data_IF_596908853323
#
_entry.id   IF_596908853323
#
_cell.length_a   1.000
_cell.length_b   1.000
_cell.length_c   1.000
_cell.angle_alpha   90.00
_cell.angle_beta   90.00
_cell.angle_gamma   90.00
#
_symmetry.space_group_name_H-M   'P 1'
#
loop_
_entity.id
_entity.type
_entity.pdbx_description
1 polymer ?
#
# COMPACT_ATOMS: atom_id res chain seq x y z
N UNK A 1 6.39 50.36 5.89
CA UNK A 1 7.10 50.76 6.64
C UNK A 1 8.01 49.97 6.11
N UNK A 2 9.25 50.38 6.06
CA UNK A 2 10.45 49.21 5.34
C UNK A 2 10.99 48.22 6.34
N UNK A 3 11.13 47.25 5.90
CA UNK A 3 12.02 46.10 7.23
C UNK A 3 13.25 46.54 7.54
N UNK A 4 13.63 47.38 7.03
CA UNK A 4 14.71 47.71 7.62
C UNK A 4 14.36 48.82 8.60
N UNK A 5 13.59 49.78 8.45
CA UNK A 5 13.34 51.01 9.69
C UNK A 5 12.49 49.94 10.80
N UNK A 6 12.39 48.95 10.66
CA UNK A 6 11.63 47.86 11.41
C UNK A 6 12.74 47.22 13.16
N UNK A 7 13.81 47.00 11.60
CA UNK A 7 15.19 46.39 12.03
C UNK A 7 16.15 47.45 13.25
N UNK A 8 16.00 48.77 12.31
CA UNK A 8 17.09 49.38 13.43
C UNK A 8 16.00 50.03 14.89
N UNK A 9 14.65 50.26 14.31
CA UNK A 9 14.23 50.09 15.85
C UNK A 9 13.88 49.10 16.66
N UNK A 10 13.82 48.00 16.31
CA UNK A 10 14.42 47.18 17.41
C UNK A 10 15.44 47.15 17.92
N UNK A 11 16.62 47.35 17.24
CA UNK A 11 18.12 47.79 17.41
C UNK A 11 18.36 48.09 18.47
N UNK A 12 17.84 49.29 18.56
CA UNK A 12 17.43 50.51 19.39
C UNK A 12 16.67 50.52 20.80
N UNK A 13 15.66 49.37 20.77
CA UNK A 13 15.27 49.17 22.19
C UNK A 13 16.14 49.39 23.34
N UNK A 14 15.85 49.71 24.45
CA UNK A 14 16.46 49.49 26.25
C UNK A 14 15.79 48.06 26.65
N UNK A 15 16.45 47.65 27.36
CA UNK A 15 15.91 46.49 28.16
C UNK A 15 14.64 46.37 28.57
N UNK A 16 14.36 47.80 29.28
CA UNK A 16 12.43 47.69 29.44
C UNK A 16 11.95 47.94 28.35
N UNK A 17 12.11 48.16 26.80
CA UNK A 17 11.14 48.18 25.58
C UNK A 17 11.06 46.11 25.27
N UNK A 18 12.40 45.52 25.29
CA UNK A 18 12.45 44.16 25.40
C UNK A 18 11.29 43.52 26.08
N UNK A 19 11.52 44.07 27.21
CA UNK A 19 10.41 43.73 28.60
C UNK A 19 9.00 44.20 27.80
N UNK A 20 8.71 44.90 27.85
CA UNK A 20 7.29 45.73 27.15
C UNK A 20 7.16 44.42 26.11
N UNK A 21 7.89 44.02 25.49
CA UNK A 21 7.48 43.48 23.84
C UNK A 21 6.75 41.70 24.10
N UNK A 22 7.91 41.39 25.06
CA UNK A 22 7.40 39.92 26.24
C UNK A 22 6.12 39.91 26.65
N UNK A 23 6.06 40.85 26.95
CA UNK A 23 4.80 41.08 27.98
C UNK A 23 3.35 41.16 26.99
N UNK A 24 3.48 41.88 25.98
CA UNK A 24 2.56 42.39 24.70
C UNK A 24 2.29 40.41 24.24
N UNK A 25 3.37 40.22 23.80
CA UNK A 25 3.70 38.78 23.14
C UNK A 25 2.84 38.00 23.84
N UNK A 26 3.37 37.86 25.30
CA UNK A 26 2.93 36.74 26.56
C UNK A 26 1.25 36.89 26.19
N UNK A 27 0.31 38.54 26.48
CA UNK A 27 -0.91 38.72 26.40
C UNK A 27 -1.48 37.96 24.65
N UNK A 28 -0.77 38.57 24.11
CA UNK A 28 -1.12 37.73 22.51
C UNK A 28 -1.28 36.37 22.93
N UNK A 29 -0.25 35.68 23.28
CA UNK A 29 -0.21 34.14 23.14
C UNK A 29 -1.51 33.84 24.11
N UNK A 30 -2.02 34.45 25.31
CA UNK A 30 -3.21 33.91 26.24
C UNK A 30 -4.16 34.22 25.51
N UNK A 31 -4.52 34.88 25.16
CA UNK A 31 -6.09 35.76 24.73
C UNK A 31 -6.09 34.98 22.68
N UNK A 32 -5.48 34.81 22.34
CA UNK A 32 -5.91 33.86 21.11
C UNK A 32 -5.42 32.25 21.45
N UNK A 33 -6.79 31.34 21.87
CA UNK A 33 -6.14 30.15 21.84
C UNK A 33 -6.07 29.54 20.56
N UNK A 34 -4.40 29.79 20.30
CA UNK A 34 -3.81 28.83 19.26
C UNK A 34 -4.31 27.06 19.50
N UNK A 35 -5.22 26.47 19.13
CA UNK A 35 -5.49 25.29 18.93
C UNK A 35 -4.35 24.44 17.87
N UNK A 36 -3.47 25.77 17.15
CA UNK A 36 -2.15 25.29 16.53
C UNK A 36 -1.29 24.27 17.30
N UNK A 37 -1.09 23.19 16.89
CA UNK A 37 0.09 22.82 17.67
C UNK A 37 0.84 22.73 16.10
N UNK A 38 1.96 23.86 16.83
CA UNK A 38 3.12 24.52 15.76
C UNK A 38 4.14 23.33 15.44
N UNK A 39 3.90 22.38 16.66
CA UNK A 39 5.00 21.13 16.46
C UNK A 39 4.75 20.04 15.63
N UNK A 40 3.40 20.07 15.60
CA UNK A 40 2.79 18.89 14.65
C UNK A 40 2.92 19.32 13.25
N UNK A 41 1.81 20.78 12.87
CA UNK A 41 2.49 21.27 11.87
C UNK A 41 3.55 21.33 11.38
N UNK A 42 4.75 21.93 12.03
CA UNK A 42 5.97 21.98 11.53
C UNK A 42 6.13 20.63 11.22
N UNK A 43 6.15 18.99 11.88
CA UNK A 43 6.56 17.56 11.80
C UNK A 43 5.67 17.28 10.67
N UNK A 44 4.58 17.57 10.26
CA UNK A 44 3.50 16.93 9.00
C UNK A 44 4.19 18.04 7.94
N UNK A 45 4.41 19.07 7.90
CA UNK A 45 4.99 19.98 6.76
C UNK A 45 6.49 18.97 6.32
N UNK A 46 7.07 18.73 7.42
CA UNK A 46 8.67 18.07 7.04
C UNK A 46 8.29 16.65 6.76
N UNK A 47 7.57 16.24 7.14
CA UNK A 47 7.29 14.44 6.88
C UNK A 47 6.54 14.17 5.12
N UNK A 48 5.62 15.72 5.24
CA UNK A 48 4.86 15.14 3.99
C UNK A 48 5.67 14.87 2.60
N UNK A 49 6.79 15.04 2.13
CA UNK A 49 7.83 14.28 0.89
C UNK A 49 7.94 12.92 1.19
N UNK A 50 7.95 12.91 2.78
CA UNK A 50 8.09 10.84 3.15
C UNK A 50 7.25 10.33 2.99
N UNK A 51 5.79 10.87 3.73
CA UNK A 51 4.46 10.38 3.37
C UNK A 51 4.27 10.26 1.76
N UNK A 52 4.32 11.01 0.94
CA UNK A 52 4.36 10.83 -0.85
C UNK A 52 4.77 9.79 -1.08
N UNK A 53 5.96 9.91 -0.83
CA UNK A 53 7.12 8.60 -0.85
C UNK A 53 7.35 6.88 -0.36
N UNK A 54 6.24 6.90 0.96
CA UNK A 54 5.79 6.08 1.51
C UNK A 54 4.48 5.54 0.73
N UNK A 55 3.45 6.05 0.40
CA UNK A 55 2.66 6.12 -0.28
C UNK A 55 2.53 5.26 -1.84
N UNK A 56 3.26 5.92 -2.51
CA UNK A 56 4.34 5.41 -3.67
C UNK A 56 4.87 4.17 -3.90
N UNK A 57 5.64 4.07 -2.58
CA UNK A 57 6.08 2.28 -2.68
C UNK A 57 5.18 1.58 -2.39
N UNK A 58 4.16 1.89 -1.20
CA UNK A 58 3.11 1.02 -1.20
C UNK A 58 2.16 1.05 -2.37
N UNK A 59 1.89 1.89 -3.30
CA UNK A 59 0.68 1.19 -4.13
C UNK A 59 2.14 0.54 -5.37
N UNK A 60 3.26 0.61 -5.27
CA UNK A 60 4.19 -0.35 -6.75
C UNK A 60 4.17 -1.87 -6.17
N UNK A 61 4.42 -1.68 -4.17
CA UNK A 61 4.54 -3.15 -3.87
C UNK A 61 3.42 -3.67 -4.19
N UNK A 62 1.98 -3.34 -4.07
CA UNK A 62 0.81 -3.82 -4.36
C UNK A 62 0.69 -4.01 -5.62
N UNK A 63 1.13 -3.42 -6.40
CA UNK A 63 0.98 -3.63 -8.17
C UNK A 63 1.73 -4.28 -8.36
N UNK A 64 3.03 -4.78 -7.99
CA UNK A 64 4.31 -6.14 -8.06
C UNK A 64 3.40 -7.64 -7.34
N UNK A 65 2.90 -7.12 -6.31
CA UNK A 65 2.18 -8.55 -5.44
C UNK A 65 1.08 -9.12 -6.58
N UNK A 66 0.35 -8.24 -7.25
CA UNK A 66 -0.59 -8.20 -8.16
C UNK A 66 -0.05 -8.99 -9.27
N UNK A 67 1.14 -8.69 -9.74
CA UNK A 67 1.75 -8.99 -11.08
C UNK A 67 2.23 -10.66 -10.58
N UNK A 68 2.59 -10.52 -9.57
CA UNK A 68 3.49 -11.77 -9.55
C UNK A 68 2.28 -12.85 -9.37
N UNK A 69 1.08 -12.77 -8.60
CA UNK A 69 -0.23 -13.50 -8.58
C UNK A 69 -0.47 -13.80 -9.56
N UNK A 70 -0.74 -12.70 -10.94
CA UNK A 70 -0.99 -13.13 -12.10
C UNK A 70 -0.22 -14.06 -12.89
N UNK A 71 1.31 -14.18 -12.43
CA UNK A 71 2.32 -14.80 -13.64
C UNK A 71 2.07 -16.17 -12.91
N UNK A 72 2.03 -16.36 -11.31
CA UNK A 72 1.43 -17.71 -11.27
C UNK A 72 0.43 -18.17 -11.39
N UNK A 73 -1.02 -17.67 -11.50
CA UNK A 73 -1.94 -18.10 -12.17
C UNK A 73 -1.63 -18.51 -14.19
N UNK A 74 -1.03 -17.60 -14.75
CA UNK A 74 -0.92 -17.90 -16.03
C UNK A 74 -0.05 -19.26 -16.28
N UNK A 75 0.81 -19.16 -15.44
CA UNK A 75 1.96 -20.15 -15.50
C UNK A 75 1.19 -21.59 -14.97
N UNK A 76 0.43 -21.84 -14.33
CA UNK A 76 -0.42 -22.94 -13.58
C UNK A 76 -1.76 -23.38 -14.61
N UNK A 77 -1.96 -22.13 -15.45
CA UNK A 77 -2.71 -22.23 -16.94
C UNK A 77 -1.63 -23.39 -17.86
N UNK A 78 -0.84 -22.49 -18.39
CA UNK A 78 -0.04 -23.38 -19.62
C UNK A 78 0.86 -24.50 -18.52
N UNK A 79 0.56 -24.74 -17.57
CA UNK A 79 1.00 -26.23 -17.17
C UNK A 79 -0.29 -27.15 -17.62
N UNK A 80 -1.28 -26.54 -17.00
CA UNK A 80 -2.85 -27.50 -16.99
C UNK A 80 -2.84 -28.00 -18.80
N UNK A 81 -2.45 -26.99 -19.13
CA UNK A 81 -2.76 -27.24 -20.99
C UNK A 81 -1.75 -28.00 -21.74
N UNK A 82 -0.35 -28.34 -21.02
CA UNK A 82 0.79 -29.25 -21.62
C UNK A 82 0.63 -30.11 -20.99
N UNK A 83 0.11 -30.85 -20.02
CA UNK A 83 -0.39 -31.81 -18.87
C UNK A 83 -1.39 -31.92 -18.51
N UNK A 84 -1.42 -33.35 -17.89
CA UNK A 84 -3.09 -34.02 -17.57
C UNK A 84 -3.44 -32.82 -16.30
N UNK A 85 -4.62 -32.51 -16.77
CA UNK A 85 -5.07 -32.01 -15.16
C UNK A 85 -4.98 -32.31 -13.84
N UNK A 86 -4.69 -34.15 -14.07
CA UNK A 86 -4.70 -34.61 -12.85
C UNK A 86 -3.83 -35.11 -12.31
N UNK A 87 -2.58 -34.58 -12.57
CA UNK A 87 -1.06 -34.80 -12.34
C UNK A 87 -1.03 -33.74 -11.06
N UNK A 88 -1.40 -33.04 -11.14
CA UNK A 88 -1.29 -32.03 -10.09
C UNK A 88 -2.29 -32.41 -8.51
N UNK A 89 -1.55 -32.34 -7.27
CA UNK A 89 -1.91 -32.48 -6.13
C UNK A 89 -3.11 -31.71 -5.94
N UNK A 90 -3.49 -31.66 -4.84
CA UNK A 90 -4.77 -30.51 -4.21
C UNK A 90 -3.90 -29.42 -3.38
N UNK A 91 -3.15 -29.95 -3.29
CA UNK A 91 -1.85 -28.67 -2.39
C UNK A 91 -1.94 -27.68 -3.75
N UNK A 92 -1.00 -28.09 -4.73
CA UNK A 92 -0.94 -27.06 -5.97
C UNK A 92 -2.11 -26.62 -6.06
N UNK A 93 -3.45 -26.99 -6.23
CA UNK A 93 -4.37 -26.27 -6.99
C UNK A 93 -5.02 -25.53 -6.06
N UNK A 94 -4.72 -25.99 -4.79
CA UNK A 94 -5.37 -24.98 -3.07
C UNK A 94 -4.20 -23.76 -3.38
N UNK A 95 -3.15 -23.49 -3.41
CA UNK A 95 -2.08 -22.91 -3.41
C UNK A 95 -1.99 -21.83 -4.42
N UNK A 96 -2.63 -21.96 -5.43
CA UNK A 96 -3.07 -21.20 -6.92
C UNK A 96 -4.77 -20.62 -6.84
N UNK A 97 -5.40 -21.30 -6.44
CA UNK A 97 -6.72 -21.06 -5.93
C UNK A 97 -6.64 -19.40 -4.92
N UNK A 98 -6.09 -19.88 -3.27
CA UNK A 98 -5.37 -18.69 -3.11
C UNK A 98 -4.81 -17.34 -3.75
N UNK A 99 -4.20 -17.31 -4.70
CA UNK A 99 -3.45 -16.36 -5.62
C UNK A 99 -4.57 -15.99 -6.47
N UNK A 100 -5.24 -16.92 -6.79
CA UNK A 100 -6.21 -16.01 -7.66
C UNK A 100 -6.97 -15.43 -7.09
N UNK A 101 -7.98 -15.76 -5.39
CA UNK A 101 -8.72 -14.83 -4.82
C UNK A 101 -7.64 -13.64 -4.27
N UNK A 102 -6.80 -13.75 -4.44
CA UNK A 102 -5.75 -12.05 -3.80
C UNK A 102 -5.52 -11.90 -5.11
N UNK A 103 -5.58 -11.78 -6.49
CA UNK A 103 -5.59 -11.26 -7.65
C UNK A 103 -7.05 -10.58 -8.00
N UNK A 104 -7.82 -11.38 -7.76
CA UNK A 104 -9.84 -11.10 -7.94
C UNK A 104 -9.76 -10.13 -6.75
N UNK A 105 -9.48 -9.70 -5.62
CA UNK A 105 -9.58 -8.66 -4.66
C UNK A 105 -9.00 -7.74 -5.03
N UNK A 106 -7.55 -7.52 -5.29
CA UNK A 106 -6.20 -6.58 -5.68
C UNK A 106 -7.85 -5.60 -6.77
N UNK A 107 -7.75 -6.74 -8.02
CA UNK A 107 -8.68 -6.18 -9.31
C UNK A 107 -9.79 -5.05 -8.73
N UNK A 108 -10.25 -5.69 -7.91
CA UNK A 108 -11.90 -5.22 -7.46
C UNK A 108 -11.17 -3.72 -6.52
N UNK A 109 -10.47 -3.74 -5.56
CA UNK A 109 -10.06 -2.53 -4.90
C UNK A 109 -9.47 -1.06 -6.03
N UNK A 110 -8.87 -1.89 -6.97
CA UNK A 110 -8.14 -1.08 -7.85
C UNK A 110 -8.89 -0.86 -8.99
N UNK A 111 -10.25 -1.44 -9.52
CA UNK A 111 -10.87 -1.25 -10.36
C UNK A 111 -10.22 -1.27 -11.61
N UNK A 112 -9.42 -2.20 -11.25
CA UNK A 112 -8.71 -2.74 -12.53
C UNK A 112 -10.05 -3.60 -13.16
N UNK A 113 -9.85 -3.95 -14.96
CA UNK A 113 -10.27 -4.74 -15.66
C UNK A 113 -9.43 -5.76 -16.10
N UNK A 114 -10.25 -7.31 -15.39
CA UNK A 114 -9.48 -8.57 -15.44
C UNK A 114 -9.50 -9.68 -16.79
N UNK A 115 -9.83 -8.75 -17.96
CA UNK A 115 -10.30 -9.44 -19.45
C UNK A 115 -9.50 -10.50 -19.35
N UNK A 116 -8.16 -10.51 -19.29
CA UNK A 116 -7.03 -11.47 -19.47
C UNK A 116 -6.64 -12.54 -18.55
N UNK A 117 -6.91 -11.99 -17.19
CA UNK A 117 -6.81 -13.62 -16.23
C UNK A 117 -8.11 -14.03 -16.44
N UNK A 118 -9.10 -13.73 -16.53
CA UNK A 118 -10.51 -14.21 -16.26
C UNK A 118 -10.37 -15.70 -16.83
N UNK A 119 -10.29 -15.48 -18.21
CA UNK A 119 -10.37 -17.18 -18.90
C UNK A 119 -9.15 -18.14 -18.16
N UNK A 120 -7.99 -18.00 -18.21
CA UNK A 120 -7.46 -18.48 -17.22
C UNK A 120 -7.70 -19.02 -15.62
N UNK A 121 -8.51 -18.27 -15.01
CA UNK A 121 -9.21 -18.18 -13.66
C UNK A 121 -10.20 -19.02 -13.88
N UNK A 122 -11.07 -19.08 -15.12
CA UNK A 122 -12.14 -20.13 -15.23
C UNK A 122 -11.67 -21.34 -15.41
N UNK A 123 -10.69 -21.58 -16.63
CA UNK A 123 -10.13 -22.73 -16.87
C UNK A 123 -9.95 -23.73 -15.86
N UNK A 124 -8.95 -23.15 -14.90
CA UNK A 124 -8.27 -23.51 -13.38
C UNK A 124 -9.39 -23.83 -12.40
N UNK A 125 -10.34 -23.32 -11.96
CA UNK A 125 -11.43 -23.50 -11.43
C UNK A 125 -12.13 -24.40 -11.53
N UNK A 126 -12.36 -24.77 -13.03
CA UNK A 126 -13.14 -26.12 -13.95
C UNK A 126 -12.50 -27.26 -13.37
N UNK A 127 -10.95 -26.91 -13.85
CA UNK A 127 -9.84 -28.32 -13.54
C UNK A 127 -10.12 -28.63 -11.94
N UNK A 128 -10.26 -27.73 -11.17
CA UNK A 128 -10.24 -28.06 -9.95
C UNK A 128 -11.32 -28.48 -9.75
N UNK A 129 -12.53 -28.38 -9.68
CA UNK A 129 -13.96 -28.62 -9.47
C UNK A 129 -13.89 -29.85 -10.13
N UNK A 130 -13.56 -30.48 -11.40
CA UNK A 130 -13.78 -31.90 -11.75
C UNK A 130 -13.13 -32.70 -11.19
N UNK A 131 -11.15 -32.21 -11.02
CA UNK A 131 -10.51 -33.46 -9.85
C UNK A 131 -11.39 -33.26 -8.15
N UNK A 132 -12.01 -32.39 -7.98
CA UNK A 132 -12.63 -32.52 -6.48
C UNK A 132 -14.03 -34.02 -6.50
N UNK A 133 -14.66 -33.48 -7.85
CA UNK A 133 -15.97 -34.04 -7.95
C UNK A 133 -15.44 -35.86 -8.32
N UNK A 134 -14.03 -35.98 -9.38
CA UNK A 134 -13.76 -37.14 -9.27
C UNK A 134 -12.89 -37.86 -8.53
N UNK A 135 -12.21 -36.97 -7.37
CA UNK A 135 -11.42 -37.65 -6.39
C UNK A 135 -10.18 -38.03 -6.71
N UNK A 136 -9.47 -37.26 -7.78
CA UNK A 136 -8.68 -37.71 -8.68
C UNK A 136 -7.60 -36.91 -8.69
N UNK A 137 -7.32 -36.36 -7.77
CA UNK A 137 -6.05 -35.08 -7.85
C UNK A 137 -4.66 -35.95 -7.31
N UNK A 138 -3.78 -35.88 -8.28
CA UNK A 138 -2.05 -36.78 -8.19
C UNK A 138 -1.88 -36.81 -6.40
N UNK A 139 -1.26 -38.01 -5.89
CA UNK A 139 -0.84 -38.03 -5.16
C UNK A 139 0.30 -37.56 -4.77
N UNK A 140 1.31 -36.87 -3.92
CA UNK A 140 2.68 -37.03 -3.47
C UNK A 140 2.94 -38.15 -3.71
N UNK A 141 3.95 -38.30 -4.54
CA UNK A 141 5.28 -39.46 -4.33
C UNK A 141 5.34 -39.32 -2.66
N UNK A 142 5.34 -40.67 -2.35
CA UNK A 142 5.77 -41.49 -1.06
C UNK A 142 7.57 -41.35 -0.91
N UNK A 143 7.40 -40.40 0.13
CA UNK A 143 9.23 -40.10 0.45
C UNK A 143 9.57 -41.30 1.01
N UNK A 144 10.44 -42.01 0.21
CA UNK A 144 11.33 -43.13 0.69
C UNK A 144 11.79 -43.08 2.05
N UNK A 145 11.36 -43.63 3.32
CA UNK A 145 12.04 -43.24 4.41
C UNK A 145 13.14 -44.10 4.78
#
# INVERSE_FOLDING_TARGET
>A
MTLYKLYETIKGLSISGWFTIFIIISLFIEIVPFKVNPIGWLGDRLNAPMYKKVAKIESKLDEHIAQSYRNKILAFQDLLLSQSYTEFTKEQYDEVIEAIGNYENYCKENEIKNDKCTLAINYIKRCYTECQNKRNFSSLPEVPH
#
